data_IF_352456884678
#
_entry.id   IF_352456884678
#
_cell.length_a   1.000
_cell.length_b   1.000
_cell.length_c   1.000
_cell.angle_alpha   90.00
_cell.angle_beta   90.00
_cell.angle_gamma   90.00
#
_symmetry.space_group_name_H-M   'P 1'
#
loop_
_entity.id
_entity.type
_entity.pdbx_description
1 polymer ?
#
# COMPACT_ATOMS: atom_id res chain seq x y z
N UNK A 1 -14.46 11.39 -8.23
CA UNK A 1 -14.10 11.79 -9.57
C UNK A 1 -13.57 10.73 -9.74
N UNK A 2 -14.34 10.06 -10.79
CA UNK A 2 -14.19 8.91 -11.83
C UNK A 2 -12.92 8.95 -12.54
N UNK A 3 -11.97 8.81 -12.11
CA UNK A 3 -10.55 8.89 -13.15
C UNK A 3 -10.65 7.89 -14.11
N UNK A 4 -11.23 7.21 -14.69
CA UNK A 4 -11.46 6.40 -15.52
C UNK A 4 -12.67 6.12 -16.47
N UNK A 5 -13.92 6.88 -15.87
CA UNK A 5 -15.52 6.80 -16.51
C UNK A 5 -15.76 5.83 -16.50
N UNK A 6 -15.45 4.96 -15.79
CA UNK A 6 -15.95 3.35 -15.84
C UNK A 6 -16.97 2.83 -14.66
N UNK A 7 -16.76 3.98 -13.97
CA UNK A 7 -17.44 3.89 -12.30
C UNK A 7 -19.21 3.86 -12.55
N UNK A 8 -20.05 4.01 -14.01
CA UNK A 8 -21.51 4.12 -14.10
C UNK A 8 -21.32 2.88 -14.70
N UNK A 9 -20.60 1.98 -15.07
CA UNK A 9 -21.19 0.52 -15.65
C UNK A 9 -20.98 -0.59 -14.73
N UNK A 10 -20.13 -0.02 -13.61
CA UNK A 10 -20.90 -1.28 -12.25
C UNK A 10 -22.33 -1.44 -12.13
N UNK A 11 -22.74 -2.95 -12.05
CA UNK A 11 -24.09 -2.92 -11.58
C UNK A 11 -23.93 -2.54 -9.55
N UNK A 12 -24.66 -3.12 -9.24
CA UNK A 12 -24.91 -2.94 -7.87
C UNK A 12 -24.08 -3.79 -6.71
N UNK A 13 -24.50 -4.92 -7.00
CA UNK A 13 -23.85 -5.75 -6.56
C UNK A 13 -21.45 -5.43 -6.49
N UNK A 14 -21.35 -5.34 -7.38
CA UNK A 14 -19.99 -5.04 -7.62
C UNK A 14 -19.50 -3.66 -7.26
N UNK A 15 -20.49 -2.88 -6.97
CA UNK A 15 -20.62 -1.21 -6.84
C UNK A 15 -20.42 -1.51 -4.80
N UNK A 16 -21.13 -2.63 -3.98
CA UNK A 16 -21.22 -2.83 -2.96
C UNK A 16 -19.82 -3.87 -2.68
N UNK A 17 -19.16 -4.28 -3.63
CA UNK A 17 -17.59 -5.21 -3.04
C UNK A 17 -16.94 -4.54 -3.60
N UNK A 18 -16.67 -3.09 -4.44
CA UNK A 18 -15.29 -2.31 -4.41
C UNK A 18 -15.84 -1.37 -3.39
N UNK A 19 -16.84 -0.96 -2.76
CA UNK A 19 -16.67 -0.29 -1.55
C UNK A 19 -16.36 -0.62 0.05
N UNK A 20 -16.15 -2.09 -0.04
CA UNK A 20 -15.69 -3.36 1.16
C UNK A 20 -13.92 -3.77 0.43
N UNK A 21 -13.60 -2.98 -0.48
CA UNK A 21 -12.45 -3.16 -0.75
C UNK A 21 -11.13 -2.09 -0.27
N UNK A 22 -10.27 -3.10 0.70
CA UNK A 22 -9.28 -2.04 1.73
C UNK A 22 -8.08 -2.24 1.19
N UNK A 23 -7.65 -0.78 1.34
CA UNK A 23 -6.10 -0.86 0.76
C UNK A 23 -5.11 -1.28 1.29
N UNK A 24 -4.27 -2.65 1.10
CA UNK A 24 -3.12 -3.38 1.50
C UNK A 24 -2.36 -2.17 2.22
N UNK A 25 -1.48 -2.39 3.50
CA UNK A 25 -0.70 -1.95 4.35
C UNK A 25 0.46 -2.25 3.46
N UNK A 26 1.88 -1.31 3.53
CA UNK A 26 2.76 -1.47 3.00
C UNK A 26 3.31 -3.27 3.44
N UNK A 27 3.31 -3.41 4.68
CA UNK A 27 3.46 -4.64 5.21
C UNK A 27 3.04 -6.26 4.42
N UNK A 28 1.85 -5.41 4.41
CA UNK A 28 0.98 -6.49 2.97
C UNK A 28 1.17 -7.04 2.00
N UNK A 29 1.64 -5.69 1.26
CA UNK A 29 1.79 -4.95 -0.41
C UNK A 29 3.57 -5.88 -0.15
N UNK A 30 4.59 -6.22 0.37
CA UNK A 30 5.63 -6.65 0.44
C UNK A 30 5.47 -7.83 0.83
N UNK A 31 5.04 -8.56 1.68
CA UNK A 31 4.90 -9.70 1.54
C UNK A 31 4.08 -10.38 0.86
N UNK A 32 3.59 -9.94 0.34
CA UNK A 32 3.08 -10.59 -1.33
C UNK A 32 4.00 -10.36 -1.80
N UNK A 33 5.02 -9.09 -2.48
CA UNK A 33 6.04 -9.47 -3.39
C UNK A 33 6.47 -10.55 -2.87
N UNK A 34 7.28 -10.91 -1.68
CA UNK A 34 7.82 -11.84 -1.33
C UNK A 34 7.68 -13.42 -1.58
N UNK A 35 6.23 -13.71 -1.31
CA UNK A 35 5.25 -15.08 -1.99
C UNK A 35 6.06 -15.26 -3.30
N UNK A 36 5.70 -14.11 -4.13
CA UNK A 36 5.69 -14.24 -5.81
C UNK A 36 7.03 -14.25 -6.18
N UNK A 37 8.29 -13.77 -4.70
CA UNK A 37 9.87 -13.79 -5.50
C UNK A 37 10.07 -12.36 -6.17
N UNK A 38 9.31 -11.42 -6.15
CA UNK A 38 9.34 -10.15 -6.65
C UNK A 38 10.31 -9.08 -6.44
N UNK A 39 11.06 -8.16 -7.11
CA UNK A 39 11.40 -7.20 -6.57
C UNK A 39 10.76 -5.67 -6.22
N UNK A 40 11.17 -5.00 -5.31
CA UNK A 40 10.21 -4.03 -5.10
C UNK A 40 11.42 -2.72 -5.09
N UNK A 41 10.84 -1.85 -6.06
CA UNK A 41 11.28 -0.72 -6.27
C UNK A 41 10.49 0.66 -6.24
N UNK A 42 10.46 1.40 -5.22
CA UNK A 42 9.73 2.79 -4.27
C UNK A 42 10.51 3.52 -4.30
N UNK A 43 9.79 5.31 -4.59
CA UNK A 43 10.08 6.29 -3.79
C UNK A 43 9.51 6.93 -2.59
N UNK A 44 10.13 6.75 -1.75
CA UNK A 44 9.73 7.28 -0.28
C UNK A 44 9.83 9.22 -0.56
N UNK A 45 8.51 9.33 -0.15
CA UNK A 45 8.35 11.16 -0.35
C UNK A 45 8.31 11.14 1.17
N UNK A 46 7.90 12.25 2.25
CA UNK A 46 8.10 13.04 3.08
C UNK A 46 6.39 13.28 3.16
N UNK A 47 5.44 12.42 4.17
CA UNK A 47 3.86 12.67 4.01
C UNK A 47 3.55 14.15 4.62
N UNK A 48 2.14 14.59 3.97
CA UNK A 48 1.83 16.12 3.48
C UNK A 48 1.66 16.25 5.52
N UNK A 49 1.48 17.38 5.66
CA UNK A 49 0.80 18.06 7.02
C UNK A 49 -0.24 17.90 7.48
N UNK A 50 -0.51 16.86 8.65
CA UNK A 50 -1.48 16.52 9.64
C UNK A 50 -1.81 15.16 9.37
N UNK A 51 -0.28 14.23 8.80
CA UNK A 51 -0.08 12.93 8.54
C UNK A 51 0.24 12.35 9.94
N UNK A 52 0.07 11.23 10.34
CA UNK A 52 0.25 10.60 11.83
C UNK A 52 1.94 9.75 11.51
N UNK A 53 2.07 9.69 10.37
CA UNK A 53 3.99 9.30 10.59
C UNK A 53 4.52 10.08 9.41
N UNK A 54 4.25 11.52 9.55
CA UNK A 54 4.88 12.81 8.91
C UNK A 54 6.29 13.07 9.19
N UNK A 55 6.77 12.87 10.59
CA UNK A 55 8.10 13.51 11.17
C UNK A 55 8.75 11.97 11.39
N UNK A 56 8.26 10.84 11.44
CA UNK A 56 8.57 9.56 11.61
C UNK A 56 8.78 8.45 10.67
N UNK A 57 8.25 9.15 9.09
CA UNK A 57 7.85 8.20 7.84
C UNK A 57 9.31 7.31 7.80
N UNK A 58 10.43 7.87 7.29
CA UNK A 58 11.55 6.91 7.44
C UNK A 58 11.83 5.63 8.49
N UNK A 59 11.34 6.14 9.57
CA UNK A 59 11.40 5.06 10.98
C UNK A 59 11.00 3.87 10.28
N UNK A 60 9.63 4.58 10.34
CA UNK A 60 8.20 3.69 10.08
C UNK A 60 8.51 2.62 8.77
N UNK A 61 8.69 3.30 7.78
CA UNK A 61 9.58 2.60 6.61
C UNK A 61 10.09 1.50 6.74
N UNK A 62 11.34 1.90 7.47
CA UNK A 62 12.33 0.86 7.90
C UNK A 62 12.09 0.17 8.86
N UNK A 63 11.40 0.12 9.71
CA UNK A 63 10.43 -0.79 10.92
C UNK A 63 9.73 -1.54 9.57
N UNK A 64 8.79 -1.88 8.97
CA UNK A 64 8.35 -2.50 7.89
C UNK A 64 8.99 -2.92 7.41
N UNK A 65 9.68 -2.75 6.92
CA UNK A 65 11.13 -3.55 5.88
C UNK A 65 12.07 -4.41 6.56
N UNK A 66 12.13 -4.31 7.80
CA UNK A 66 12.92 -5.04 8.70
C UNK A 66 12.72 -5.89 9.40
N UNK A 67 11.47 -5.28 10.08
CA UNK A 67 10.86 -6.11 10.95
C UNK A 67 9.42 -6.90 11.31
N UNK A 68 8.98 -6.37 10.54
CA UNK A 68 7.34 -6.46 10.35
C UNK A 68 6.98 -7.45 8.77
N UNK A 69 7.98 -7.26 7.90
CA UNK A 69 7.45 -7.73 6.32
C UNK A 69 8.59 -9.20 6.54
N UNK A 70 8.26 -10.09 5.19
CA UNK A 70 8.98 -11.16 5.08
C UNK A 70 9.73 -10.86 3.91
N UNK A 71 9.93 -9.72 3.39
CA UNK A 71 10.59 -9.28 1.92
C UNK A 71 12.29 -9.61 2.66
N UNK A 72 12.95 -9.52 1.30
CA UNK A 72 14.30 -10.23 1.69
C UNK A 72 14.88 -8.71 1.76
N UNK A 73 15.41 -7.89 2.52
CA UNK A 73 15.94 -6.57 2.64
C UNK A 73 17.18 -6.45 2.42
N UNK A 74 18.08 -5.58 1.61
CA UNK A 74 19.54 -5.33 1.93
C UNK A 74 19.81 -3.98 2.38
N UNK A 75 19.01 -3.31 3.01
CA UNK A 75 18.57 -2.50 3.71
C UNK A 75 19.25 -2.51 5.10
#
# INVERSE_FOLDING_TARGET
RDPFGTASSLDEDEKVQIQNQTIPTLKDFLNLAAQHEKTVIFDLRRPPQGHPYRDAWITSVLEVIRNESSINSSQ
#
